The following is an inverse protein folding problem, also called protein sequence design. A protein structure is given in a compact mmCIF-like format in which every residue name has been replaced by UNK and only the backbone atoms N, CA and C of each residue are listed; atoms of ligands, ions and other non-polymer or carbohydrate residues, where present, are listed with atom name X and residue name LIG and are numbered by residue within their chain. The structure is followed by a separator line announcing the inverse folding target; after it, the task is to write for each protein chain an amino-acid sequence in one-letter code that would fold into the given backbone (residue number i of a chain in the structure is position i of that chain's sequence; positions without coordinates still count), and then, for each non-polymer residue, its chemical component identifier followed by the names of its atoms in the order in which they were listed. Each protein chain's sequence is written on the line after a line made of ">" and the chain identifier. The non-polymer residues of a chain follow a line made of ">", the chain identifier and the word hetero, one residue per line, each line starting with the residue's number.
data_IF_873473172479
#
_entry.id   IF_873473172479
#
_cell.length_a   1.000
_cell.length_b   1.000
_cell.length_c   1.000
_cell.angle_alpha   90.00
_cell.angle_beta   90.00
_cell.angle_gamma   90.00
#
_symmetry.space_group_name_H-M   'P 1'
#
loop_
_entity.id
_entity.type
_entity.pdbx_description
1 polymer ?
#
# COMPACT_ATOMS: atom_id res chain seq x y z
N UNK A 1 -19.42 2.46 -7.75
CA UNK A 1 -19.29 1.23 -7.52
C UNK A 1 -18.82 1.88 -5.47
N UNK A 2 -19.35 0.89 -4.63
CA UNK A 2 -19.15 1.49 -3.21
C UNK A 2 -18.33 0.59 -2.35
N UNK A 3 -17.67 -0.54 -2.89
CA UNK A 3 -16.55 -1.07 -1.89
C UNK A 3 -15.56 -0.10 -1.95
N UNK A 4 -15.35 -0.47 -0.33
CA UNK A 4 -14.21 0.42 0.77
C UNK A 4 -13.16 -0.63 0.88
N UNK A 5 -12.19 -1.10 1.17
CA UNK A 5 -11.07 -1.84 1.50
C UNK A 5 -9.78 -1.03 2.26
N UNK A 6 -9.53 -1.38 3.28
CA UNK A 6 -8.48 -0.13 4.18
C UNK A 6 -7.73 -1.26 4.94
N UNK A 7 -6.14 -1.16 5.13
CA UNK A 7 -5.63 -1.96 5.38
C UNK A 7 -5.28 -1.63 7.06
N UNK A 8 -6.05 0.00 8.03
CA UNK A 8 -6.42 0.27 9.24
C UNK A 8 -7.07 -0.49 9.75
N UNK A 9 -8.16 -1.71 9.38
CA UNK A 9 -9.02 -2.30 9.60
C UNK A 9 -8.66 -4.01 9.75
N UNK A 10 -7.94 -3.77 11.13
CA UNK A 10 -7.38 -5.05 11.68
C UNK A 10 -8.61 -5.48 12.74
N UNK A 11 -8.13 -7.07 12.93
CA UNK A 11 -8.79 -7.65 13.91
C UNK A 11 -7.90 -7.79 14.93
N UNK A 12 -8.18 -8.33 16.42
CA UNK A 12 -7.19 -8.56 17.34
C UNK A 12 -6.64 -9.86 17.03
N UNK A 13 -5.07 -9.57 17.19
CA UNK A 13 -4.23 -10.73 16.50
C UNK A 13 -3.36 -10.57 15.39
N UNK A 14 -3.94 -9.29 14.59
CA UNK A 14 -3.08 -8.64 13.57
C UNK A 14 -2.77 -7.07 13.69
N UNK A 15 -1.25 -7.36 13.59
CA UNK A 15 -0.97 -5.91 14.12
C UNK A 15 0.03 -5.28 12.56
N UNK A 16 0.30 -3.80 12.80
CA UNK A 16 1.17 -3.50 11.30
C UNK A 16 2.87 -3.50 11.84
N UNK A 17 3.75 -3.81 10.91
CA UNK A 17 4.96 -3.40 10.84
C UNK A 17 5.21 -1.97 10.79
N UNK A 18 6.39 -1.48 10.51
CA UNK A 18 7.30 -0.06 10.81
C UNK A 18 7.40 -0.22 9.26
N UNK A 19 6.71 -1.21 7.99
CA UNK A 19 6.84 -0.84 6.67
C UNK A 19 6.46 0.89 6.28
N UNK A 20 7.54 1.51 5.92
CA UNK A 20 6.91 2.99 5.91
C UNK A 20 5.83 3.37 4.52
N UNK A 21 5.85 2.49 3.92
CA UNK A 21 4.69 2.43 2.75
C UNK A 21 2.92 2.13 3.17
N UNK A 22 3.32 0.64 4.22
CA UNK A 22 2.26 0.57 5.09
C UNK A 22 1.34 1.49 6.25
N UNK A 23 2.68 2.10 6.98
CA UNK A 23 2.09 3.20 7.90
C UNK A 23 1.48 4.33 7.08
N UNK A 24 1.66 5.10 5.93
CA UNK A 24 1.16 5.46 5.06
C UNK A 24 -0.44 5.56 4.80
N UNK A 25 -0.44 3.69 4.59
CA UNK A 25 -1.45 3.10 3.75
C UNK A 25 -2.79 3.26 4.77
N UNK A 26 -2.04 3.07 5.91
CA UNK A 26 -3.12 3.03 7.36
C UNK A 26 -4.29 4.48 7.29
N UNK A 27 -3.37 5.50 7.08
CA UNK A 27 -4.12 6.78 7.15
C UNK A 27 -4.72 6.95 5.56
N UNK A 28 -4.32 6.99 4.66
CA UNK A 28 -4.30 7.31 3.32
C UNK A 28 -6.08 6.85 2.89
N UNK A 29 -6.39 5.40 2.80
CA UNK A 29 -7.27 5.00 2.91
C UNK A 29 -8.73 5.29 3.11
N UNK A 30 -8.69 5.53 4.16
CA UNK A 30 -9.98 5.80 5.23
C UNK A 30 -10.24 7.51 5.11
N UNK A 31 -9.49 8.18 4.56
CA UNK A 31 -9.02 9.71 3.75
C UNK A 31 -9.94 9.21 2.76
N UNK A 32 -9.69 9.39 1.59
CA UNK A 32 -9.77 9.00 0.29
C UNK A 32 -11.74 8.17 0.12
N UNK A 33 -11.74 6.95 1.83
CA UNK A 33 -13.03 6.93 1.21
C UNK A 33 -13.95 7.56 2.49
N UNK A 34 -13.83 8.33 3.07
CA UNK A 34 -14.60 10.01 3.22
C UNK A 34 -15.27 11.06 2.16
N UNK A 35 -13.74 11.28 1.42
CA UNK A 35 -14.21 12.03 0.59
C UNK A 35 -14.95 11.73 -0.54
N UNK A 36 -14.46 10.43 -1.14
CA UNK A 36 -15.00 9.58 -2.12
C UNK A 36 -16.56 9.21 -2.17
N UNK A 37 -16.89 8.79 -0.50
CA UNK A 37 -18.12 7.91 -0.28
C UNK A 37 -18.87 8.79 1.07
N UNK A 38 -18.45 9.92 1.38
CA UNK A 38 -18.58 10.72 2.59
C UNK A 38 -18.32 9.87 3.52
N UNK A 39 -18.62 10.93 5.13
CA UNK A 39 -18.64 10.15 6.26
C UNK A 39 -18.57 9.29 6.79
N UNK A 40 -19.65 8.49 6.24
CA UNK A 40 -21.05 7.49 6.81
C UNK A 40 -20.88 6.39 5.87
N UNK A 41 -19.63 6.30 5.12
CA UNK A 41 -19.62 5.00 4.25
C UNK A 41 -19.14 3.84 4.42
N UNK A 42 -18.75 3.35 5.72
CA UNK A 42 -19.00 2.42 7.00
C UNK A 42 -20.44 1.93 6.84
N UNK A 43 -21.51 2.55 6.91
CA UNK A 43 -23.01 2.48 6.95
C UNK A 43 -23.74 1.47 5.54
N UNK A 44 -22.77 1.68 4.47
CA UNK A 44 -23.27 1.82 3.62
C UNK A 44 -22.95 -0.49 3.32
N UNK A 45 -23.72 -0.97 2.93
CA UNK A 45 -23.98 -2.08 3.10
C UNK A 45 -23.04 -3.40 2.86
N UNK A 46 -22.22 -3.14 1.60
CA UNK A 46 -21.33 -3.52 1.81
C UNK A 46 -19.73 -3.31 2.59
N UNK A 47 -20.13 -2.43 3.22
CA UNK A 47 -19.27 -1.97 3.72
C UNK A 47 -19.30 -2.23 5.13
N UNK A 48 -20.54 -2.45 5.94
CA UNK A 48 -21.10 -2.94 7.28
C UNK A 48 -20.05 -4.04 7.48
N UNK A 49 -20.00 -3.89 9.38
CA UNK A 49 -19.46 -4.75 9.87
C UNK A 49 -20.60 -5.71 9.94
N UNK A 50 -20.72 -7.33 9.75
CA UNK A 50 -21.40 -7.97 10.30
C UNK A 50 -21.38 -8.39 11.86
N UNK A 51 -20.65 -8.14 12.16
CA UNK A 51 -20.83 -8.15 13.97
C UNK A 51 -21.14 -6.78 14.71
N UNK A 52 -21.97 -6.84 15.55
CA UNK A 52 -22.60 -5.83 16.85
C UNK A 52 -21.27 -4.50 16.71
N UNK A 53 -21.87 -3.45 16.67
CA UNK A 53 -21.02 -2.65 16.13
C UNK A 53 -21.38 -1.03 17.06
N UNK A 54 -21.20 -0.86 17.90
CA UNK A 54 -21.59 0.19 19.09
C UNK A 54 -20.50 1.09 19.17
N UNK A 55 -20.56 2.40 19.08
CA UNK A 55 -20.21 3.72 19.28
C UNK A 55 -20.44 4.86 19.63
N UNK A 56 -20.01 5.94 19.63
CA UNK A 56 -20.93 7.15 19.56
C UNK A 56 -20.49 8.73 18.78
N UNK A 57 -20.44 7.80 17.44
CA UNK A 57 -20.33 8.47 16.36
C UNK A 57 -21.55 8.94 15.96
N UNK A 58 -21.83 10.79 16.14
CA UNK A 58 -23.17 11.26 15.63
C UNK A 58 -22.74 11.63 14.20
N UNK A 59 -24.10 11.96 13.59
CA UNK A 59 -24.37 12.59 12.07
C UNK A 59 -23.43 12.35 11.23
N UNK A 60 -23.21 13.14 10.62
CA UNK A 60 -22.49 13.23 8.91
C UNK A 60 -23.36 13.16 7.94
N UNK A 61 -23.12 13.77 6.84
CA UNK A 61 -23.89 13.24 5.75
C UNK A 61 -24.34 12.20 5.35
N UNK A 62 -25.47 12.06 4.75
CA UNK A 62 -26.02 10.60 4.70
C UNK A 62 -26.13 9.38 5.69
N UNK A 63 -26.19 9.93 7.13
CA UNK A 63 -26.59 9.18 8.17
C UNK A 63 -28.01 8.74 7.99
N UNK A 64 -27.75 7.33 7.64
CA UNK A 64 -29.61 6.43 8.13
C UNK A 64 -29.36 5.55 8.87
N UNK A 65 -28.57 5.59 9.90
CA UNK A 65 -29.15 4.85 11.32
C UNK A 65 -29.79 5.86 11.60
N UNK A 66 -30.98 5.43 12.71
CA UNK A 66 -31.72 5.92 13.42
C UNK A 66 -31.17 5.86 15.06
N UNK A 67 -31.27 6.21 15.74
CA UNK A 67 -30.20 6.80 16.78
C UNK A 67 -31.48 7.42 17.61
N UNK A 68 -32.05 7.17 19.28
CA UNK A 68 -32.83 7.12 19.74
C UNK A 68 -31.85 7.37 21.37
N UNK A 69 -30.60 7.68 21.10
CA UNK A 69 -29.73 7.64 22.61
C UNK A 69 -29.53 8.77 23.25
N UNK A 70 -29.44 9.30 24.27
CA UNK A 70 -29.80 10.93 24.71
C UNK A 70 -28.21 11.03 25.02
N UNK A 71 -27.58 9.98 24.85
CA UNK A 71 -25.78 10.24 25.58
C UNK A 71 -24.89 9.96 24.07
N UNK A 72 -24.25 11.09 23.70
CA UNK A 72 -23.18 10.54 22.64
C UNK A 72 -21.83 10.82 23.35
N UNK A 73 -21.65 10.76 24.51
CA UNK A 73 -19.99 10.71 25.10
C UNK A 73 -20.17 10.02 25.95
N UNK A 74 -18.19 9.23 26.17
CA UNK A 74 -17.60 7.98 27.07
C UNK A 74 -16.29 9.08 27.59
N UNK A 75 -16.31 8.78 29.07
CA UNK A 75 -17.41 7.89 30.10
C UNK A 75 -18.61 9.10 30.49
N UNK A 76 -19.91 7.80 30.87
CA UNK A 76 -20.96 8.59 31.45
C UNK A 76 -21.37 8.26 32.04
N UNK A 77 -22.34 8.91 33.03
CA UNK A 77 -23.20 8.49 33.98
C UNK A 77 -24.32 8.18 33.70
N UNK A 78 -25.05 8.50 32.54
CA UNK A 78 -26.71 8.35 32.21
C UNK A 78 -26.25 7.18 31.54
N UNK A 79 -25.14 7.23 30.83
CA UNK A 79 -24.85 5.26 30.01
C UNK A 79 -24.91 4.31 30.37
N UNK A 80 -24.66 3.37 31.15
CA UNK A 80 -24.21 2.38 31.27
C UNK A 80 -23.04 1.63 30.34
N UNK A 81 -23.00 2.02 28.71
CA UNK A 81 -21.62 1.84 28.25
C UNK A 81 -20.39 1.32 28.75
N UNK A 82 -19.24 0.30 27.97
CA UNK A 82 -18.13 0.08 28.86
C UNK A 82 -17.03 0.30 27.59
N UNK A 83 -15.96 0.65 27.75
CA UNK A 83 -14.72 0.29 26.93
C UNK A 83 -14.92 -1.54 26.32
N UNK A 84 -14.75 -1.85 24.89
CA UNK A 84 -14.67 -2.95 24.66
C UNK A 84 -13.34 -3.90 25.31
N UNK A 85 -13.33 -5.32 25.46
CA UNK A 85 -12.25 -6.18 25.78
C UNK A 85 -11.38 -5.79 25.05
N UNK A 86 -9.49 -5.76 25.57
CA UNK A 86 -8.95 -5.38 25.48
C UNK A 86 -7.70 -6.64 25.19
N UNK A 87 -7.78 -6.75 23.90
CA UNK A 87 -6.89 -7.63 23.43
C UNK A 87 -5.50 -7.47 23.65
N UNK A 88 -4.22 -7.58 24.33
CA UNK A 88 -3.17 -7.69 24.34
C UNK A 88 -2.39 -7.42 23.12
N UNK A 89 -1.74 -5.93 22.91
CA UNK A 89 -1.20 -6.15 21.63
C UNK A 89 0.99 -5.94 22.00
N UNK A 90 1.38 -6.99 21.04
CA UNK A 90 2.71 -7.18 21.20
C UNK A 90 3.48 -6.04 21.70
N UNK A 91 3.79 -5.53 22.43
CA UNK A 91 5.13 -4.62 22.96
C UNK A 91 6.52 -4.52 22.16
N UNK A 92 6.46 -3.10 21.73
CA UNK A 92 7.21 -3.09 20.75
C UNK A 92 8.66 -1.48 21.29
N UNK A 93 9.64 -1.94 21.80
CA UNK A 93 10.64 -1.04 22.05
C UNK A 93 10.62 -0.38 20.52
N UNK A 94 11.23 0.71 20.54
CA UNK A 94 11.30 1.72 19.44
C UNK A 94 12.35 2.75 19.95
N UNK A 95 13.44 2.39 19.14
CA UNK A 95 14.86 3.68 19.53
C UNK A 95 15.07 4.02 18.26
N UNK A 96 15.68 5.42 18.37
CA UNK A 96 16.72 6.17 17.45
C UNK A 96 16.05 7.49 17.27
N UNK A 97 16.26 8.18 16.49
CA UNK A 97 15.86 9.70 15.78
C UNK A 97 15.15 9.67 15.21
N UNK A 98 14.36 11.14 15.66
CA UNK A 98 12.84 11.27 14.54
C UNK A 98 13.69 11.88 13.35
N UNK A 99 13.63 11.73 12.29
CA UNK A 99 14.31 12.34 10.87
C UNK A 99 13.42 11.73 9.89
N UNK A 100 13.43 12.42 8.82
CA UNK A 100 13.30 12.34 7.01
C UNK A 100 14.19 11.30 6.20
N UNK A 101 14.47 10.17 6.49
CA UNK A 101 15.51 9.14 5.71
C UNK A 101 14.91 8.09 4.69
N UNK A 102 16.01 7.87 4.02
CA UNK A 102 15.43 6.55 3.23
C UNK A 102 16.21 5.27 4.34
N UNK A 103 15.55 4.28 4.21
CA UNK A 103 16.43 3.22 4.31
C UNK A 103 17.83 2.58 4.50
N UNK A 104 18.51 2.38 5.52
CA UNK A 104 20.01 2.44 5.68
C UNK A 104 20.08 0.94 4.50
N UNK A 105 19.79 -0.07 4.76
CA UNK A 105 19.86 -1.57 3.83
C UNK A 105 19.13 -1.15 2.43
N UNK A 106 19.67 -0.11 1.47
CA UNK A 106 19.27 -0.16 0.42
C UNK A 106 20.08 -2.03 -0.91
N UNK A 107 18.77 -2.14 -1.22
CA UNK A 107 19.22 -3.47 -2.03
C UNK A 107 18.54 -3.37 -2.88
N UNK A 108 18.45 -2.84 -3.92
CA UNK A 108 17.09 -2.39 -5.06
C UNK A 108 17.10 -3.44 -6.29
N UNK A 109 18.76 -3.90 -6.26
CA UNK A 109 18.66 -4.75 -7.74
C UNK A 109 19.28 -5.74 -7.27
N UNK A 110 19.58 -6.82 -6.01
CA UNK A 110 19.92 -8.43 -6.07
C UNK A 110 18.21 -9.03 -6.15
N UNK A 111 17.14 -8.64 -5.51
CA UNK A 111 15.88 -9.43 -5.29
C UNK A 111 15.75 -9.13 -7.23
N UNK A 112 15.48 -8.51 -7.89
CA UNK A 112 15.05 -8.50 -9.25
C UNK A 112 16.05 -9.12 -9.82
N UNK A 113 17.23 -9.11 -10.00
CA UNK A 113 18.04 -10.07 -10.82
C UNK A 113 17.96 -11.55 -10.13
N UNK A 114 17.64 -11.96 -8.95
CA UNK A 114 17.63 -13.44 -8.53
C UNK A 114 16.07 -13.67 -9.24
N UNK A 115 15.29 -13.19 -8.95
CA UNK A 115 13.69 -13.58 -9.74
C UNK A 115 13.85 -13.42 -11.06
N UNK A 116 14.54 -13.04 -11.54
CA UNK A 116 14.66 -13.12 -13.81
C UNK A 116 15.72 -13.97 -13.79
N UNK A 117 16.80 -14.68 -12.88
CA UNK A 117 17.27 -15.87 -12.89
C UNK A 117 16.84 -17.00 -12.84
N UNK A 118 15.93 -16.78 -11.77
CA UNK A 118 14.92 -18.54 -11.47
C UNK A 118 14.01 -18.45 -12.73
N UNK A 119 13.24 -17.79 -13.65
CA UNK A 119 12.47 -18.25 -14.84
C UNK A 119 12.89 -18.80 -15.54
N UNK A 120 12.48 -19.77 -16.47
CA UNK A 120 12.80 -20.49 -17.94
C UNK A 120 12.83 -19.48 -18.63
N UNK A 121 13.48 -19.96 -19.77
CA UNK A 121 14.15 -19.29 -20.95
C UNK A 121 12.79 -18.17 -21.80
N UNK A 122 11.81 -18.66 -21.89
CA UNK A 122 10.86 -18.87 -22.77
C UNK A 122 9.92 -17.41 -22.03
N UNK A 123 10.12 -17.21 -20.44
CA UNK A 123 9.52 -16.70 -20.05
C UNK A 123 10.36 -15.41 -19.87
N UNK A 124 11.82 -15.24 -19.45
CA UNK A 124 12.81 -14.08 -19.47
C UNK A 124 12.62 -13.52 -21.12
N UNK A 125 12.78 -14.41 -22.37
CA UNK A 125 12.27 -13.63 -23.54
C UNK A 125 10.95 -12.78 -23.61
N UNK A 126 9.92 -13.01 -23.23
CA UNK A 126 8.64 -12.36 -23.24
C UNK A 126 8.91 -11.35 -21.95
N UNK A 127 9.66 -11.24 -21.11
CA UNK A 127 9.90 -10.06 -20.50
C UNK A 127 10.80 -9.24 -20.67
N UNK A 128 11.90 -9.58 -21.77
CA UNK A 128 12.71 -8.87 -22.34
C UNK A 128 11.28 -8.12 -23.29
N UNK A 129 11.00 -8.71 -24.26
CA UNK A 129 10.11 -8.25 -25.26
C UNK A 129 9.28 -7.10 -24.74
N UNK A 130 8.58 -7.38 -23.73
CA UNK A 130 7.79 -6.38 -22.80
C UNK A 130 8.70 -5.36 -22.35
N UNK A 131 9.93 -4.92 -22.20
CA UNK A 131 11.03 -3.90 -21.94
C UNK A 131 11.08 -3.46 -22.70
N UNK A 132 11.64 -3.90 -23.94
CA UNK A 132 11.74 -3.09 -25.44
C UNK A 132 10.57 -3.11 -26.01
N UNK A 133 9.43 -3.61 -25.99
CA UNK A 133 8.02 -2.80 -26.47
C UNK A 133 7.95 -1.04 -25.59
N UNK A 134 8.15 -1.44 -24.24
CA UNK A 134 7.72 0.07 -23.55
C UNK A 134 8.85 0.75 -24.03
N UNK A 135 10.16 0.54 -24.02
CA UNK A 135 10.68 1.36 -24.00
C UNK A 135 11.12 2.48 -25.93
N UNK A 136 10.61 1.20 -26.33
CA UNK A 136 10.31 1.67 -28.01
C UNK A 136 9.27 2.83 -28.46
N UNK A 137 8.50 3.08 -27.38
CA UNK A 137 7.46 3.97 -27.36
C UNK A 137 8.43 5.13 -27.33
N UNK A 138 7.41 6.12 -28.84
CA UNK A 138 8.36 7.48 -29.28
C UNK A 138 8.46 8.43 -28.20
N UNK A 139 7.78 8.57 -26.88
CA UNK A 139 7.69 10.03 -25.41
C UNK A 139 8.95 8.90 -24.79
N UNK A 140 9.50 8.25 -25.17
CA UNK A 140 10.30 7.86 -24.19
C UNK A 140 11.95 8.53 -24.48
N UNK A 141 12.39 9.72 -24.18
CA UNK A 141 13.66 9.67 -24.40
C UNK A 141 14.81 8.91 -24.46
N UNK A 142 15.45 9.47 -25.17
CA UNK A 142 16.90 8.61 -24.91
C UNK A 142 17.62 8.55 -23.35
N UNK A 143 17.63 9.29 -22.75
CA UNK A 143 18.03 9.52 -21.13
C UNK A 143 17.22 8.70 -20.47
N UNK A 144 16.30 8.60 -21.03
CA UNK A 144 15.33 7.53 -20.29
C UNK A 144 15.74 6.07 -20.07
N UNK A 145 15.53 5.78 -21.81
CA UNK A 145 16.22 4.47 -22.31
C UNK A 145 16.95 3.77 -21.66
N UNK A 146 18.38 4.77 -21.24
CA UNK A 146 19.82 5.01 -21.05
C UNK A 146 19.69 4.18 -19.50
N UNK A 147 19.12 4.61 -18.82
CA UNK A 147 18.83 4.89 -17.60
C UNK A 147 17.89 3.71 -16.49
N UNK A 148 16.90 3.39 -17.51
CA UNK A 148 16.42 1.75 -17.67
C UNK A 148 17.50 0.91 -17.92
N UNK A 149 17.89 0.49 -19.17
CA UNK A 149 19.24 0.21 -19.15
C UNK A 149 20.03 -0.08 -17.98
N UNK A 150 20.29 0.78 -17.53
CA UNK A 150 21.48 0.90 -16.72
C UNK A 150 20.99 -0.01 -15.29
N UNK A 151 19.49 0.16 -14.99
CA UNK A 151 19.06 -0.76 -13.39
C UNK A 151 19.02 -2.03 -13.93
N UNK A 152 18.37 -2.05 -15.41
CA UNK A 152 18.34 -4.13 -16.14
C UNK A 152 19.77 -4.42 -15.60
N UNK A 153 20.53 -3.94 -15.85
CA UNK A 153 21.93 -4.20 -15.80
C UNK A 153 22.25 -4.40 -14.51
N UNK A 154 22.42 -3.64 -13.96
CA UNK A 154 22.41 -3.73 -12.40
C UNK A 154 22.11 -4.54 -11.41
N UNK A 155 20.92 -5.22 -12.11
CA UNK A 155 19.55 -6.10 -11.87
C UNK A 155 20.22 -7.44 -12.37
N UNK A 156 20.32 -7.59 -13.68
CA UNK A 156 21.36 -8.93 -14.17
C UNK A 156 21.86 -8.49 -15.45
N UNK A 157 23.10 -8.34 -15.69
CA UNK A 157 24.18 -8.03 -17.05
C UNK A 157 23.36 -8.31 -18.21
N UNK A 158 23.06 -9.68 -17.85
CA UNK A 158 22.64 -10.67 -19.68
C UNK A 158 20.89 -9.76 -19.98
N UNK A 159 20.29 -9.29 -18.65
CA UNK A 159 18.84 -8.95 -18.97
C UNK A 159 19.30 -8.05 -19.58
N UNK A 160 20.01 -6.95 -18.79
CA UNK A 160 20.41 -5.19 -19.56
C UNK A 160 21.07 -5.10 -21.28
N UNK A 161 21.77 -5.81 -21.41
CA UNK A 161 22.70 -6.32 -22.61
C UNK A 161 21.50 -6.69 -23.60
N UNK A 162 20.58 -8.00 -23.09
CA UNK A 162 19.38 -8.29 -24.72
C UNK A 162 18.70 -7.44 -24.86
N UNK A 163 18.11 -6.28 -23.39
CA UNK A 163 17.37 -4.89 -23.88
C UNK A 163 18.05 -4.18 -24.55
N UNK A 164 19.17 -3.38 -24.36
CA UNK A 164 19.86 -2.61 -25.01
C UNK A 164 20.51 -3.13 -26.55
N UNK A 165 20.65 -3.96 -26.54
CA UNK A 165 20.71 -5.09 -28.13
C UNK A 165 19.39 -4.92 -29.04
N UNK A 166 18.68 -5.15 -28.57
CA UNK A 166 17.11 -5.14 -29.05
C UNK A 166 16.60 -4.12 -29.56
N UNK A 167 17.11 -2.91 -28.72
CA UNK A 167 16.95 -1.31 -29.07
C UNK A 167 17.71 -0.69 -29.82
N UNK A 168 18.95 -1.45 -29.89
CA UNK A 168 19.76 -0.69 -30.75
C UNK A 168 20.67 0.37 -29.98
N UNK A 169 20.92 0.27 -28.70
CA UNK A 169 21.30 1.19 -28.04
C UNK A 169 22.76 0.74 -27.81
N UNK A 170 23.84 1.75 -27.56
CA UNK A 170 25.32 1.14 -27.45
C UNK A 170 25.17 1.16 -25.73
N UNK A 171 25.58 0.04 -25.20
CA UNK A 171 25.91 0.34 -23.82
C UNK A 171 26.87 1.08 -23.17
N UNK A 172 26.42 2.10 -22.64
CA UNK A 172 27.54 2.85 -21.97
C UNK A 172 27.78 2.04 -20.63
N UNK A 173 29.17 1.69 -20.86
CA UNK A 173 29.96 1.05 -19.96
C UNK A 173 30.29 1.91 -18.30
#
# INVERSE_FOLDING_TARGET
>A
EMLAMDPAHIVPGIYFSDDKMLQARVFAYADTHRHRLGPNYMLLPVNAPKCAHHNNSYDGYMNFVHRDEEVDYFPSKFDNTRNAERFPTPLRIVTGQRDKCVIEKENNFKQPGDRYRSWAPDRQDRFINRWVKALSEPRVTHEIRSTWISYLTQADRSLGQKVASRLNIRPTM
#
